data_IF_689936714218
#
_entry.id   IF_689936714218
#
_cell.length_a   1.000
_cell.length_b   1.000
_cell.length_c   1.000
_cell.angle_alpha   90.00
_cell.angle_beta   90.00
_cell.angle_gamma   90.00
#
_symmetry.space_group_name_H-M   'P 1'
#
loop_
_entity.id
_entity.type
_entity.pdbx_description
1 polymer ?
#
# COMPACT_ATOMS: atom_id res chain seq x y z
N UNK A 1 19.98 10.08 6.67
CA UNK A 1 18.86 10.37 7.45
C UNK A 1 18.17 9.15 7.61
N UNK A 2 17.83 8.47 8.18
CA UNK A 2 16.77 7.40 8.03
C UNK A 2 15.88 7.20 8.13
N UNK A 3 15.15 6.46 7.11
CA UNK A 3 13.03 6.58 6.93
C UNK A 3 12.80 5.84 7.28
N UNK A 4 12.51 5.44 8.54
CA UNK A 4 11.48 4.78 8.83
C UNK A 4 10.24 3.98 8.65
N UNK A 5 9.66 5.13 9.05
CA UNK A 5 7.85 5.12 8.50
C UNK A 5 7.33 6.74 8.06
N UNK A 6 6.94 5.99 6.36
CA UNK A 6 6.28 7.43 6.04
C UNK A 6 4.91 7.45 6.09
N UNK A 7 4.34 8.42 6.54
CA UNK A 7 2.76 8.96 6.60
C UNK A 7 2.26 9.56 5.42
N UNK A 8 1.17 8.69 5.12
CA UNK A 8 0.73 9.36 3.79
C UNK A 8 -0.94 9.98 4.37
N UNK A 9 -1.44 10.73 3.99
CA UNK A 9 -2.91 11.83 3.98
C UNK A 9 -3.59 11.86 3.11
N UNK A 10 -4.43 11.33 2.89
CA UNK A 10 -5.55 10.87 1.50
C UNK A 10 -5.26 9.44 1.24
N UNK A 11 -6.25 8.62 1.00
CA UNK A 11 -6.27 7.03 0.69
C UNK A 11 -6.80 6.81 -0.71
N UNK A 12 -6.87 8.28 -1.50
CA UNK A 12 -7.61 8.28 -2.62
C UNK A 12 -6.34 7.50 -3.40
N UNK A 13 -7.07 8.03 -5.13
CA UNK A 13 -6.13 7.50 -6.28
C UNK A 13 -4.59 7.49 -6.05
N UNK A 14 -4.13 8.58 -5.87
CA UNK A 14 -2.95 8.90 -6.01
C UNK A 14 -1.65 8.34 -4.03
N UNK A 15 -2.89 8.73 -3.19
CA UNK A 15 -2.25 8.18 -1.92
C UNK A 15 -1.91 6.23 -2.17
N UNK A 16 -2.86 5.39 -2.35
CA UNK A 16 -3.50 4.39 -2.86
C UNK A 16 -1.77 3.70 -3.16
N UNK A 17 -1.57 4.67 -4.58
CA UNK A 17 -0.38 4.41 -5.39
C UNK A 17 0.73 4.89 -4.75
N UNK A 18 0.88 5.62 -4.07
CA UNK A 18 2.53 6.36 -3.20
C UNK A 18 2.63 5.14 -2.25
N UNK A 19 1.61 4.52 -1.30
CA UNK A 19 1.68 3.84 -0.03
C UNK A 19 2.34 2.63 -0.72
N UNK A 20 1.38 1.90 -2.20
CA UNK A 20 1.79 0.34 -2.73
C UNK A 20 3.50 1.15 -3.00
N UNK A 21 3.96 1.98 -3.70
CA UNK A 21 5.21 2.41 -4.21
C UNK A 21 6.32 2.12 -2.53
N UNK A 22 5.87 3.07 -2.03
CA UNK A 22 6.50 3.47 -1.04
C UNK A 22 6.79 1.36 -0.30
N UNK A 23 5.68 0.56 0.25
CA UNK A 23 5.98 -0.60 0.94
C UNK A 23 6.69 -1.72 -0.24
N UNK A 24 6.64 -1.47 -1.12
CA UNK A 24 7.46 -2.23 -2.04
C UNK A 24 8.47 -2.16 -2.64
N UNK A 25 9.11 -0.43 -2.04
CA UNK A 25 10.57 -0.44 -1.80
C UNK A 25 10.81 -0.21 -0.77
N UNK A 26 10.13 -1.35 0.35
CA UNK A 26 10.52 -2.01 1.59
C UNK A 26 10.53 -1.02 3.14
N UNK A 27 9.26 0.23 2.60
CA UNK A 27 9.16 0.87 3.28
C UNK A 27 8.05 0.95 4.66
N UNK A 28 7.90 0.84 5.90
CA UNK A 28 6.96 1.07 6.62
C UNK A 28 6.06 2.10 6.26
N UNK A 29 4.87 2.34 5.62
CA UNK A 29 3.33 2.86 5.62
C UNK A 29 2.34 2.87 6.83
N UNK A 30 2.20 4.86 7.07
CA UNK A 30 0.86 4.95 7.60
C UNK A 30 0.12 6.04 6.68
N UNK A 31 -0.96 4.96 6.44
CA UNK A 31 -1.94 5.62 5.54
C UNK A 31 -3.35 6.40 6.38
N UNK A 32 -3.62 8.10 6.42
CA UNK A 32 -4.36 8.10 7.48
C UNK A 32 -5.33 8.96 6.17
N UNK A 33 -6.80 9.11 6.54
CA UNK A 33 -7.92 9.35 6.13
C UNK A 33 -9.08 10.19 6.83
N UNK A 34 -9.70 11.03 6.27
CA UNK A 34 -11.01 11.79 7.58
C UNK A 34 -11.89 10.69 7.82
N UNK A 35 -11.62 9.65 7.25
CA UNK A 35 -12.65 8.28 7.61
C UNK A 35 -12.09 6.91 7.33
N UNK A 36 -12.38 6.16 8.40
CA UNK A 36 -12.05 4.49 7.83
C UNK A 36 -12.42 3.89 6.76
N UNK A 37 -13.50 4.48 5.83
CA UNK A 37 -13.96 4.20 4.99
C UNK A 37 -13.17 4.34 3.87
N UNK A 38 -12.18 5.42 3.61
CA UNK A 38 -11.59 5.68 2.49
C UNK A 38 -10.29 4.81 2.74
N UNK A 39 -9.44 4.48 4.58
CA UNK A 39 -8.23 3.72 3.88
C UNK A 39 -8.85 2.72 3.87
N UNK A 40 -10.03 1.64 3.78
CA UNK A 40 -10.52 0.74 3.67
C UNK A 40 -10.74 0.37 1.84
N UNK A 41 -11.40 1.80 2.07
CA UNK A 41 -10.75 1.32 -0.01
C UNK A 41 -9.96 1.40 -0.68
N UNK A 42 -8.39 2.41 0.43
CA UNK A 42 -7.30 2.47 -0.67
C UNK A 42 -6.60 1.08 -0.05
N UNK A 43 -6.82 0.10 0.61
CA UNK A 43 -6.47 -0.61 0.78
C UNK A 43 -6.78 -1.88 0.12
N UNK A 44 -7.95 -1.87 -0.63
CA UNK A 44 -8.89 -2.47 -1.34
C UNK A 44 -8.37 -2.38 -2.91
N UNK A 45 -7.51 -1.22 -2.94
CA UNK A 45 -7.20 -0.53 -4.22
C UNK A 45 -5.85 -1.26 -4.22
N UNK A 46 -5.44 -1.16 -3.40
CA UNK A 46 -3.48 -1.67 -3.61
C UNK A 46 -3.63 -3.00 -3.71
N UNK A 47 -4.70 -3.68 -2.87
CA UNK A 47 -4.53 -5.51 -3.18
C UNK A 47 -4.77 -5.83 -4.57
N UNK A 48 -5.97 -4.87 -5.17
CA UNK A 48 -6.63 -5.11 -6.35
C UNK A 48 -5.34 -5.05 -7.39
N UNK A 49 -4.24 -3.91 -6.80
CA UNK A 49 -3.25 -4.10 -7.62
C UNK A 49 -2.04 -4.83 -7.85
N UNK A 50 -2.04 -5.36 -6.78
CA UNK A 50 -0.93 -6.14 -6.25
C UNK A 50 -1.60 -7.46 -7.42
N UNK A 51 -2.47 -7.86 -6.73
CA UNK A 51 -3.48 -8.89 -7.03
C UNK A 51 -3.27 -9.09 -8.93
N UNK A 52 -3.30 -7.92 -9.51
CA UNK A 52 -2.60 -7.83 -11.48
C UNK A 52 -1.42 -8.13 -11.44
N UNK A 53 -0.66 -7.35 -10.85
CA UNK A 53 0.67 -7.87 -11.37
C UNK A 53 0.82 -9.55 -10.53
N UNK A 54 0.57 -9.99 -9.35
CA UNK A 54 0.63 -11.37 -9.53
C UNK A 54 0.40 -11.97 -10.57
N UNK A 55 -1.14 -12.16 -11.25
CA UNK A 55 -1.87 -12.72 -12.28
C UNK A 55 -0.47 -12.35 -13.81
N UNK A 56 0.13 -11.27 -13.82
CA UNK A 56 1.19 -11.09 -14.63
C UNK A 56 2.20 -11.70 -14.40
N UNK A 57 2.35 -12.90 -13.50
CA UNK A 57 3.87 -12.71 -12.70
C UNK A 57 5.28 -11.90 -12.81
N UNK A 58 4.73 -11.35 -12.38
CA UNK A 58 5.71 -10.11 -12.03
C UNK A 58 6.04 -9.71 -10.34
N UNK A 59 5.17 -10.27 -9.74
CA UNK A 59 5.72 -10.43 -8.09
C UNK A 59 5.04 -11.97 -7.57
N UNK A 60 5.61 -12.63 -6.69
CA UNK A 60 4.64 -13.96 -6.08
C UNK A 60 3.57 -13.84 -5.15
N UNK A 61 2.84 -13.91 -4.76
CA UNK A 61 1.84 -14.45 -3.49
C UNK A 61 2.24 -13.70 -2.30
N UNK A 62 3.99 -14.42 -2.36
CA UNK A 62 4.22 -14.33 -0.65
C UNK A 62 4.71 -12.38 -0.63
N UNK A 63 5.04 -11.65 -2.16
CA UNK A 63 5.18 -10.22 -2.10
C UNK A 63 4.39 -9.67 -1.81
N UNK A 64 3.13 -9.87 -2.84
CA UNK A 64 1.73 -9.23 -2.60
C UNK A 64 1.59 -9.28 -1.01
N UNK A 65 1.64 -10.59 -0.07
CA UNK A 65 1.32 -10.34 1.09
C UNK A 65 2.54 -9.80 2.50
N UNK A 66 3.69 -9.47 1.82
CA UNK A 66 4.97 -8.83 2.63
C UNK A 66 4.81 -7.35 2.17
N UNK A 67 4.31 -6.79 0.83
CA UNK A 67 4.10 -5.28 0.51
C UNK A 67 2.77 -5.04 1.43
N UNK A 68 1.66 -5.81 1.49
CA UNK A 68 0.59 -5.60 2.25
C UNK A 68 0.60 -4.89 3.51
N UNK A 69 1.36 -5.88 4.67
CA UNK A 69 2.05 -5.95 5.71
C UNK A 69 3.09 -4.69 6.09
N UNK A 70 3.06 -3.86 5.05
CA UNK A 70 3.98 -2.90 5.17
C UNK A 70 2.85 -1.66 5.48
N UNK A 71 1.78 -1.69 5.61
CA UNK A 71 0.54 -0.51 5.51
C UNK A 71 -0.03 -0.71 6.54
N UNK A 72 -0.16 -0.14 7.35
CA UNK A 72 -1.08 0.41 8.38
C UNK A 72 -1.82 1.46 8.19
N UNK A 73 -3.00 1.63 8.65
CA UNK A 73 -4.01 2.75 8.31
C UNK A 73 -5.22 2.24 9.11
#
# INVERSE_FOLDING_TARGET
MEINIIGIVGAGQMGSGIAQVSAASGLSVLMSDIKDEFVEKGFSTIEKSLGRMVKKEKISEEDQKAILGKIEG
#
